data_IF_965866957456
#
_entry.id   IF_965866957456
#
_cell.length_a   1.000
_cell.length_b   1.000
_cell.length_c   1.000
_cell.angle_alpha   90.00
_cell.angle_beta   90.00
_cell.angle_gamma   90.00
#
_symmetry.space_group_name_H-M   'P 1'
#
loop_
_entity.id
_entity.type
_entity.pdbx_description
1 polymer ?
#
# COMPACT_ATOMS: atom_id res chain seq x y z
N UNK A 1 23.67 2.83 -1.39
CA UNK A 1 22.99 1.42 -1.06
C UNK A 1 21.59 2.21 -0.74
N UNK A 2 21.32 3.09 -0.30
CA UNK A 2 19.82 3.32 0.52
C UNK A 2 18.65 3.79 -0.61
N UNK A 3 19.75 4.37 -1.74
CA UNK A 3 18.01 4.58 -2.81
C UNK A 3 17.42 3.37 -3.32
N UNK A 4 18.52 2.09 -3.69
CA UNK A 4 18.43 0.98 -4.14
C UNK A 4 17.25 0.38 -2.76
N UNK A 5 17.41 0.64 -1.79
CA UNK A 5 16.56 -0.03 -0.86
C UNK A 5 15.16 0.53 -0.55
N UNK A 6 15.12 2.31 -0.40
CA UNK A 6 13.72 2.68 -0.68
C UNK A 6 13.09 2.43 -2.38
N UNK A 7 13.51 2.15 -3.28
CA UNK A 7 13.04 1.20 -4.45
C UNK A 7 12.61 0.22 -4.18
N UNK A 8 13.11 -0.72 -3.93
CA UNK A 8 12.69 -2.42 -3.22
C UNK A 8 11.83 -2.14 -2.46
N UNK A 9 11.49 -1.16 -1.51
CA UNK A 9 10.36 -1.23 -0.69
C UNK A 9 9.09 -0.86 -1.22
N UNK A 10 9.21 0.62 -1.97
CA UNK A 10 8.04 0.87 -3.17
C UNK A 10 7.61 -0.17 -3.94
N UNK A 11 8.66 -1.02 -4.78
CA UNK A 11 8.16 -2.29 -5.43
C UNK A 11 7.58 -3.59 -4.66
N UNK A 12 7.90 -3.66 -3.32
CA UNK A 12 7.23 -4.20 -2.42
C UNK A 12 5.39 -3.63 -1.99
N UNK A 13 5.68 -2.69 -1.68
CA UNK A 13 4.55 -1.59 -1.74
C UNK A 13 3.32 -2.02 -3.02
N UNK A 14 3.70 -1.87 -4.14
CA UNK A 14 3.50 -2.12 -5.08
C UNK A 14 2.43 -3.54 -5.43
N UNK A 15 3.49 -4.37 -4.80
CA UNK A 15 3.10 -6.09 -4.94
C UNK A 15 1.79 -6.42 -3.73
N UNK A 16 2.20 -6.06 -2.83
CA UNK A 16 1.37 -6.35 -1.57
C UNK A 16 0.23 -5.18 -1.79
N UNK A 17 0.21 -4.39 -2.10
CA UNK A 17 -1.27 -3.34 -2.82
C UNK A 17 -1.91 -4.08 -3.88
N UNK A 18 -1.62 -4.45 -4.72
CA UNK A 18 -2.28 -4.96 -5.79
C UNK A 18 -2.44 -5.94 -5.63
N UNK A 19 -1.90 -7.24 -4.49
CA UNK A 19 -2.64 -8.49 -4.16
C UNK A 19 -3.64 -8.18 -3.12
N UNK A 20 -3.37 -7.29 -2.30
CA UNK A 20 -4.98 -6.60 -1.54
C UNK A 20 -6.22 -5.99 -2.42
N UNK A 21 -5.76 -5.74 -3.22
CA UNK A 21 -6.80 -5.35 -4.79
C UNK A 21 -7.19 -6.27 -5.17
N UNK A 22 -6.49 -7.41 -5.79
CA UNK A 22 -7.25 -8.14 -6.02
C UNK A 22 -8.02 -9.37 -5.93
N UNK A 23 -7.60 -9.44 -4.86
CA UNK A 23 -7.94 -10.70 -3.80
C UNK A 23 -9.07 -10.24 -3.45
N UNK A 24 -9.28 -8.69 -2.83
CA UNK A 24 -10.45 -8.04 -1.91
C UNK A 24 -11.96 -8.31 -3.18
N UNK A 25 -10.96 -7.45 -4.33
CA UNK A 25 -12.01 -7.26 -5.25
C UNK A 25 -12.89 -8.34 -6.28
N UNK A 26 -12.24 -9.53 -6.40
CA UNK A 26 -12.18 -10.69 -6.92
C UNK A 26 -13.17 -11.93 -5.14
N UNK A 27 -12.89 -11.15 -4.22
CA UNK A 27 -13.71 -11.72 -3.06
C UNK A 27 -15.21 -11.68 -3.13
N UNK A 28 -15.91 -12.25 -4.46
CA UNK A 28 -17.21 -12.77 -4.61
C UNK A 28 -18.13 -14.05 -4.31
N UNK A 29 -18.77 -14.51 -3.53
CA UNK A 29 -18.86 -16.19 -3.56
C UNK A 29 -20.33 -16.47 -3.59
N UNK A 30 -21.55 -15.18 -3.85
CA UNK A 30 -22.49 -15.21 -3.59
C UNK A 30 -22.94 -14.90 -2.22
N UNK A 31 -24.64 -15.39 -1.74
CA UNK A 31 -25.09 -14.65 -0.73
C UNK A 31 -24.47 -13.42 0.23
N UNK A 32 -24.58 -13.79 1.58
CA UNK A 32 -23.54 -13.02 2.62
C UNK A 32 -21.95 -12.64 2.26
N UNK A 33 -21.35 -13.78 1.65
CA UNK A 33 -20.11 -14.12 1.29
C UNK A 33 -19.36 -12.81 0.07
N UNK A 34 -20.05 -11.90 -0.18
CA UNK A 34 -19.05 -10.46 -1.20
C UNK A 34 -18.76 -9.22 -0.46
N UNK A 35 -17.99 -9.21 -0.89
CA UNK A 35 -17.27 -8.08 -0.16
C UNK A 35 -17.75 -6.45 -0.03
N UNK A 36 -18.55 -6.36 -1.19
CA UNK A 36 -19.46 -5.06 -1.60
C UNK A 36 -20.46 -4.72 -0.17
N UNK A 37 -20.99 -6.22 0.45
CA UNK A 37 -21.86 -5.87 1.55
C UNK A 37 -21.61 -5.24 2.88
N UNK A 38 -20.31 -5.18 2.70
CA UNK A 38 -19.76 -4.41 4.24
C UNK A 38 -18.58 -3.17 3.95
N UNK A 39 -18.64 -2.54 4.60
CA UNK A 39 -17.94 -0.52 4.25
C UNK A 39 -16.58 -1.23 4.65
N UNK A 40 -16.28 -2.13 5.61
CA UNK A 40 -14.84 -2.48 6.23
C UNK A 40 -13.98 -2.71 4.63
N UNK A 41 -14.49 -3.71 3.78
CA UNK A 41 -13.62 -4.30 2.75
C UNK A 41 -14.20 -3.27 1.62
N UNK A 42 -15.36 -2.81 1.69
CA UNK A 42 -15.02 -1.31 0.38
C UNK A 42 -13.89 -0.42 1.00
N UNK A 43 -13.82 -0.32 1.80
CA UNK A 43 -12.50 0.92 2.36
C UNK A 43 -11.34 0.15 2.17
N UNK A 44 -11.01 -0.95 2.53
CA UNK A 44 -9.26 -1.72 1.90
C UNK A 44 -9.04 -1.56 0.50
N UNK A 45 -10.76 -2.19 -0.11
CA UNK A 45 -10.32 -2.45 -1.75
C UNK A 45 -9.97 -0.85 -1.99
N UNK A 46 -10.62 0.52 -1.73
CA UNK A 46 -10.63 1.58 -2.53
C UNK A 46 -9.14 1.43 -1.95
N UNK A 47 -8.91 2.16 -0.77
CA UNK A 47 -7.37 1.98 -0.32
C UNK A 47 -6.39 1.26 -0.66
N UNK A 48 -6.33 -0.18 -1.34
CA UNK A 48 -5.54 -1.05 -1.79
C UNK A 48 -5.23 -0.65 -3.27
N UNK A 49 -6.30 0.25 -4.18
CA UNK A 49 -6.51 0.61 -5.40
C UNK A 49 -5.48 1.83 -5.54
N UNK A 50 -6.27 2.94 -4.62
CA UNK A 50 -5.00 3.90 -4.52
C UNK A 50 -3.44 3.55 -4.36
N UNK A 51 -3.12 3.02 -3.59
CA UNK A 51 -2.12 2.20 -2.96
C UNK A 51 -1.70 2.13 -4.09
N UNK A 52 -2.23 0.61 -4.72
CA UNK A 52 -1.31 0.18 -6.00
C UNK A 52 -1.53 1.31 -7.35
N UNK A 53 -2.10 2.31 -7.59
CA UNK A 53 -2.36 3.61 -8.33
C UNK A 53 -0.79 4.47 -8.09
N UNK A 54 -0.55 5.18 -6.86
CA UNK A 54 0.58 5.49 -6.51
C UNK A 54 1.37 4.84 -6.71
N UNK A 55 1.82 3.47 -5.70
CA UNK A 55 3.26 3.23 -5.98
C UNK A 55 3.39 2.90 -7.65
N UNK A 56 2.50 2.22 -8.46
CA UNK A 56 2.88 2.52 -9.79
C UNK A 56 3.53 3.19 -10.68
N UNK A 57 2.56 4.97 -10.32
CA UNK A 57 2.89 5.94 -10.68
C UNK A 57 4.40 6.12 -10.28
N UNK A 58 4.49 5.93 -8.95
CA UNK A 58 6.08 6.00 -8.44
C UNK A 58 7.20 5.33 -9.27
N UNK A 59 6.61 4.10 -9.06
CA UNK A 59 7.58 3.15 -10.21
C UNK A 59 7.76 3.34 -11.59
N UNK A 60 6.57 3.86 -12.19
CA UNK A 60 6.96 4.57 -13.69
C UNK A 60 7.87 5.87 -13.95
N UNK A 61 7.36 6.65 -12.65
CA UNK A 61 8.02 8.12 -12.74
C UNK A 61 9.47 7.53 -12.95
N UNK A 62 10.33 6.70 -11.48
CA UNK A 62 11.65 6.00 -11.52
C UNK A 62 12.16 5.27 -12.69
N UNK A 63 11.47 4.54 -13.42
CA UNK A 63 11.61 4.04 -14.37
C UNK A 63 12.14 5.29 -15.60
N UNK A 64 11.31 5.80 -15.71
CA UNK A 64 11.30 7.25 -16.90
C UNK A 64 12.64 8.15 -16.30
N UNK A 65 13.14 8.57 -15.27
CA UNK A 65 14.15 9.11 -15.24
C UNK A 65 15.88 8.42 -14.97
N UNK A 66 15.24 6.76 -15.15
CA UNK A 66 16.47 5.59 -15.48
C UNK A 66 16.67 5.89 -16.71
N UNK A 67 15.95 5.92 -18.33
CA UNK A 67 15.46 5.96 -19.32
C UNK A 67 15.84 7.03 -19.83
N UNK A 68 15.55 7.81 -19.86
CA UNK A 68 15.84 9.25 -19.86
C UNK A 68 16.92 10.30 -19.59
N UNK A 69 17.34 9.60 -18.05
CA UNK A 69 18.41 10.53 -17.48
C UNK A 69 18.46 11.80 -16.95
N UNK A 70 17.02 12.49 -17.90
CA UNK A 70 16.89 13.32 -16.96
C UNK A 70 15.81 13.77 -15.76
N UNK A 71 16.23 14.62 -14.61
CA UNK A 71 14.81 13.98 -13.59
C UNK A 71 13.97 14.92 -13.86
N UNK A 72 12.94 14.16 -13.52
CA UNK A 72 11.87 15.23 -13.85
C UNK A 72 11.18 16.30 -12.97
N UNK A 73 11.78 15.77 -11.47
CA UNK A 73 11.59 17.18 -10.55
C UNK A 73 13.42 17.11 -9.78
N UNK A 74 13.19 18.39 -9.16
CA UNK A 74 14.41 18.85 -8.52
C UNK A 74 14.65 17.82 -7.15
N UNK A 75 16.12 16.78 -6.97
CA UNK A 75 16.16 15.83 -5.83
C UNK A 75 15.39 16.43 -4.63
N UNK A 76 15.27 17.22 -4.36
CA UNK A 76 14.78 18.16 -3.08
C UNK A 76 12.82 17.86 -2.59
N UNK A 77 12.84 18.35 -4.01
CA UNK A 77 10.97 18.52 -4.25
C UNK A 77 10.70 17.05 -4.23
N UNK A 78 11.38 16.20 -4.73
CA UNK A 78 10.78 14.74 -5.13
C UNK A 78 10.88 14.02 -4.24
N UNK A 79 12.54 14.08 -3.00
CA UNK A 79 12.55 13.06 -1.95
C UNK A 79 11.03 13.71 -1.06
N UNK A 80 10.85 15.56 -1.02
CA UNK A 80 9.74 15.72 -0.06
C UNK A 80 8.23 15.04 -1.07
N UNK A 81 7.93 14.70 -2.08
CA UNK A 81 6.70 14.53 -2.52
C UNK A 81 6.69 13.19 -2.25
N UNK A 82 7.73 12.34 -2.35
CA UNK A 82 7.91 10.43 -1.90
C UNK A 82 7.27 10.76 -0.05
N UNK A 83 8.16 11.19 0.04
CA UNK A 83 8.09 11.45 2.17
C UNK A 83 6.92 11.48 2.57
N UNK A 84 6.11 12.68 2.26
CA UNK A 84 4.93 13.02 2.35
C UNK A 84 3.44 11.75 1.66
N UNK A 85 3.85 11.60 0.50
CA UNK A 85 3.04 10.77 -0.22
C UNK A 85 2.93 8.94 0.80
N UNK A 86 4.09 8.58 0.90
CA UNK A 86 4.58 7.37 1.68
C UNK A 86 3.71 7.17 2.80
N UNK A 87 4.04 8.62 3.26
CA UNK A 87 3.14 8.70 4.67
C UNK A 87 1.47 8.41 4.41
N UNK A 88 1.34 9.06 3.64
CA UNK A 88 -0.31 9.51 3.46
C UNK A 88 -0.49 8.10 3.23
N UNK A 89 -0.55 7.81 1.90
CA UNK A 89 -1.08 6.01 1.61
C UNK A 89 -0.87 5.10 2.91
N UNK A 90 0.79 4.97 3.59
CA UNK A 90 0.51 4.30 4.91
C UNK A 90 -0.43 4.45 5.73
N UNK A 91 -0.72 5.26 5.97
CA UNK A 91 -1.52 6.05 7.00
C UNK A 91 -2.63 5.39 6.64
N UNK A 92 -3.38 5.58 5.50
CA UNK A 92 -4.96 5.01 5.04
C UNK A 92 -4.43 3.80 4.66
N UNK A 93 -3.52 2.77 4.29
CA UNK A 93 -3.23 1.41 4.20
C UNK A 93 -3.49 0.87 5.53
N UNK A 94 -3.05 1.53 6.83
CA UNK A 94 -3.24 0.76 7.98
C UNK A 94 -4.28 1.05 8.73
N UNK A 95 -4.97 1.97 8.43
CA UNK A 95 -6.87 2.34 8.78
C UNK A 95 -7.42 1.43 8.25
N UNK A 96 -7.54 1.42 6.99
CA UNK A 96 -8.14 0.43 5.82
C UNK A 96 -8.45 -1.00 6.48
N UNK A 97 -6.87 -1.57 6.47
CA UNK A 97 -6.66 -2.97 7.03
C UNK A 97 -7.42 -2.98 8.72
N UNK A 98 -7.01 -2.28 9.42
CA UNK A 98 -7.66 -1.91 10.96
C UNK A 98 -8.73 -1.85 11.34
N UNK A 99 -9.70 -1.35 10.31
CA UNK A 99 -11.12 -1.69 10.11
C UNK A 99 -11.54 -2.67 10.05
N UNK A 100 -10.84 -3.76 8.73
CA UNK A 100 -11.12 -5.16 8.22
C UNK A 100 -11.41 -5.55 9.43
N UNK A 101 -10.34 -5.87 9.98
CA UNK A 101 -9.70 -7.30 11.04
C UNK A 101 -10.91 -7.49 11.95
N UNK A 102 -11.85 -6.46 12.61
CA UNK A 102 -13.20 -7.17 13.69
C UNK A 102 -13.81 -7.72 13.09
N UNK A 103 -14.04 -7.32 11.78
CA UNK A 103 -15.33 -7.77 10.96
C UNK A 103 -14.91 -9.21 10.67
N UNK A 104 -13.43 -9.38 9.89
CA UNK A 104 -13.44 -10.90 9.78
C UNK A 104 -13.02 -11.79 10.73
N UNK A 105 -12.93 -11.47 11.91
CA UNK A 105 -12.34 -12.04 12.92
C UNK A 105 -14.21 -12.89 13.46
N UNK A 106 -14.96 -11.65 13.72
CA UNK A 106 -16.28 -12.37 14.02
C UNK A 106 -16.89 -12.94 12.60
N UNK A 107 -16.79 -12.90 11.92
CA UNK A 107 -16.81 -13.84 10.81
C UNK A 107 -16.90 -15.54 11.07
N UNK A 108 -15.30 -15.63 11.55
CA UNK A 108 -14.50 -16.39 11.45
C UNK A 108 -15.21 -17.28 12.71
N UNK A 109 -15.43 -16.37 14.07
CA UNK A 109 -16.17 -17.16 14.70
C UNK A 109 -17.51 -18.10 14.43
N UNK A 110 -18.28 -17.51 13.42
CA UNK A 110 -19.18 -18.22 13.32
C UNK A 110 -19.06 -19.42 12.15
N UNK A 111 -18.21 -19.36 11.12
CA UNK A 111 -17.79 -19.96 10.09
C UNK A 111 -16.57 -19.74 9.44
N UNK A 112 -15.63 -20.84 9.58
CA UNK A 112 -14.32 -20.30 8.75
C UNK A 112 -14.29 -20.75 7.78
N UNK A 113 -14.62 -19.88 5.68
CA UNK A 113 -14.90 -20.31 4.67
C UNK A 113 -13.70 -19.54 3.77
N UNK A 114 -13.38 -19.79 2.73
CA UNK A 114 -13.09 -19.30 1.75
C UNK A 114 -12.87 -17.49 1.25
N UNK A 115 -14.15 -17.01 2.15
CA UNK A 115 -14.46 -15.56 1.70
C UNK A 115 -13.54 -14.97 2.95
N UNK A 116 -13.56 -15.59 4.44
CA UNK A 116 -12.93 -15.35 5.48
C UNK A 116 -11.27 -15.34 5.77
N UNK A 117 -10.90 -15.86 4.59
CA UNK A 117 -9.30 -16.49 4.26
C UNK A 117 -9.14 -15.62 3.06
N UNK A 118 -10.27 -15.16 1.90
CA UNK A 118 -9.39 -14.36 1.15
C UNK A 118 -9.50 -12.85 2.03
N UNK A 119 -10.64 -12.41 2.96
CA UNK A 119 -10.53 -11.24 3.44
C UNK A 119 -9.43 -10.96 4.25
N UNK A 120 -8.54 -12.22 5.21
CA UNK A 120 -7.62 -12.35 6.52
C UNK A 120 -6.24 -12.01 5.09
N UNK A 121 -5.81 -12.45 4.05
CA UNK A 121 -5.03 -12.66 2.62
C UNK A 121 -4.86 -11.24 2.35
N UNK A 122 -6.05 -10.71 2.06
CA UNK A 122 -6.13 -9.34 1.55
C UNK A 122 -5.84 -7.98 2.77
N UNK A 123 -6.41 -8.36 3.57
CA UNK A 123 -6.38 -7.82 4.78
C UNK A 123 -4.17 -7.87 5.48
N UNK A 124 -4.04 -9.05 5.28
CA UNK A 124 -2.62 -9.45 5.42
C UNK A 124 -1.57 -8.58 4.55
N UNK A 125 -2.46 -8.57 3.38
CA UNK A 125 -1.78 -8.03 2.11
C UNK A 125 -1.71 -6.31 2.17
N UNK A 126 -2.14 -5.87 3.44
CA UNK A 126 -3.04 -4.36 3.23
C UNK A 126 -1.67 -4.02 4.17
N UNK A 127 -1.54 -4.62 5.79
CA UNK A 127 -0.63 -4.56 6.35
C UNK A 127 0.48 -4.76 5.76
N UNK A 128 1.51 -5.33 5.27
CA UNK A 128 2.91 -5.59 4.39
C UNK A 128 3.05 -4.84 3.51
N UNK A 129 1.77 -3.97 2.65
CA UNK A 129 1.68 -2.86 1.81
C UNK A 129 2.24 -1.55 2.86
N UNK A 130 1.15 -1.18 4.25
CA UNK A 130 2.20 -0.57 4.84
C UNK A 130 3.51 -0.43 5.47
N UNK A 131 3.61 -1.54 6.05
CA UNK A 131 4.70 -1.66 6.44
C UNK A 131 6.02 -1.09 5.85
N UNK A 132 5.88 -1.81 4.71
CA UNK A 132 6.70 -1.44 3.09
C UNK A 132 6.84 0.22 3.19
N UNK A 133 5.32 0.81 2.64
CA UNK A 133 5.88 2.16 2.47
C UNK A 133 5.91 3.09 4.05
N UNK A 134 5.93 2.47 5.11
CA UNK A 134 6.55 3.55 6.18
C UNK A 134 7.65 3.01 6.24
N UNK A 135 8.03 1.80 6.27
CA UNK A 135 10.19 1.77 6.03
C UNK A 135 10.35 3.14 4.33
N UNK A 136 9.85 2.77 3.68
CA UNK A 136 10.24 3.64 2.60
C UNK A 136 10.34 5.30 3.20
N UNK A 137 9.44 5.20 4.03
CA UNK A 137 9.15 6.70 4.57
C UNK A 137 9.86 7.52 5.44
N UNK A 138 9.91 6.35 6.14
CA UNK A 138 11.47 6.61 7.25
C UNK A 138 12.72 6.91 6.79
N UNK A 139 13.07 5.87 5.79
CA UNK A 139 14.28 6.45 4.46
C UNK A 139 14.39 7.54 3.57
N UNK A 140 13.30 8.18 3.16
CA UNK A 140 13.79 9.05 2.40
C UNK A 140 13.00 10.92 3.54
N UNK A 141 12.48 10.22 5.07
CA UNK A 141 12.54 11.56 6.27
C UNK A 141 13.89 11.12 6.53
N UNK A 142 14.79 10.17 7.00
CA UNK A 142 16.36 10.19 6.68
C UNK A 142 17.16 10.91 5.94
N UNK A 143 17.00 10.85 4.76
CA UNK A 143 17.68 11.57 3.30
C UNK A 143 17.11 13.38 3.67
N UNK A 144 15.59 13.71 3.64
CA UNK A 144 15.44 14.73 3.91
C UNK A 144 16.52 15.59 5.05
N UNK A 145 16.55 14.90 6.23
CA UNK A 145 17.28 15.36 7.34
C UNK A 145 18.49 15.70 6.95
N UNK A 146 19.25 14.62 7.09
CA UNK A 146 20.67 14.71 6.34
C UNK A 146 21.02 15.87 5.65
N UNK A 147 20.38 15.99 4.62
CA UNK A 147 20.29 16.73 3.22
C UNK A 147 20.33 18.38 3.53
N UNK A 148 20.17 18.36 4.76
CA UNK A 148 19.50 19.80 5.51
C UNK A 148 20.19 20.27 5.93
N UNK A 149 21.55 19.83 5.94
CA UNK A 149 23.16 20.51 6.91
C UNK A 149 24.30 20.37 5.92
N UNK A 150 24.10 20.83 4.67
CA UNK A 150 25.34 21.00 3.78
C UNK A 150 24.90 21.91 2.40
#
# INVERSE_FOLDING_TARGET
MLNRGSLALRGLALLFSLLAFIIMASNKHGDWKNYDKYEEYRYLLAIAMLSTLYTAGQALRHVHELSTGKQMLEKRTSAMVDFFGDQIVAYLLVSSSSSAVPLTNRMREGADNIFTDSSAAAISMGFLAFISLALSALISGHKLSTQSYI
#
